data_IF_428339826975
#
_entry.id   IF_428339826975
#
_cell.length_a   1.000
_cell.length_b   1.000
_cell.length_c   1.000
_cell.angle_alpha   90.00
_cell.angle_beta   90.00
_cell.angle_gamma   90.00
#
_symmetry.space_group_name_H-M   'P 1'
#
loop_
_entity.id
_entity.type
_entity.pdbx_description
1 polymer ?
#
# COMPACT_ATOMS: atom_id res chain seq x y z
N UNK A 1 2.20 -30.56 42.25
CA UNK A 1 1.81 -29.97 41.61
C UNK A 1 0.31 -30.47 41.40
N UNK A 2 -0.65 -29.40 41.60
CA UNK A 2 -2.00 -30.12 41.72
C UNK A 2 -3.03 -29.53 40.15
N UNK A 3 -3.30 -30.68 39.44
CA UNK A 3 -4.44 -30.18 38.23
C UNK A 3 -5.07 -28.78 38.41
N UNK A 4 -5.91 -29.08 39.46
CA UNK A 4 -5.83 -27.14 39.57
C UNK A 4 -5.61 -26.26 39.34
N UNK A 5 -4.16 -26.05 39.61
CA UNK A 5 -3.41 -24.95 39.84
C UNK A 5 -2.26 -25.04 38.59
N UNK A 6 -2.24 -26.00 37.95
CA UNK A 6 -1.73 -25.83 36.51
C UNK A 6 -2.52 -25.39 35.62
N UNK A 7 -4.06 -25.67 35.70
CA UNK A 7 -5.11 -24.82 34.38
C UNK A 7 -4.93 -23.63 35.04
N UNK A 8 -5.33 -23.38 35.90
CA UNK A 8 -5.21 -21.69 36.81
C UNK A 8 -3.96 -20.72 35.69
N UNK A 9 -2.87 -21.50 35.93
CA UNK A 9 -1.81 -20.58 35.51
C UNK A 9 -2.06 -20.87 33.95
N UNK A 10 -2.39 -21.54 33.24
CA UNK A 10 -2.26 -21.81 32.48
C UNK A 10 -3.27 -20.76 31.06
N UNK A 11 -4.82 -20.69 31.95
CA UNK A 11 -5.84 -19.65 31.77
C UNK A 11 -5.18 -18.08 31.98
N UNK A 12 -4.54 -17.98 33.64
CA UNK A 12 -3.93 -16.46 33.05
C UNK A 12 -2.87 -16.23 31.71
N UNK A 13 -1.74 -17.70 31.62
CA UNK A 13 -1.42 -16.56 30.37
C UNK A 13 -1.89 -17.14 29.16
N UNK A 14 -2.79 -17.67 28.65
CA UNK A 14 -3.77 -17.41 27.52
C UNK A 14 -4.26 -15.89 27.55
N UNK A 15 -4.65 -15.47 28.71
CA UNK A 15 -5.59 -14.22 28.74
C UNK A 15 -4.70 -13.29 28.44
N UNK A 16 -3.47 -12.90 29.17
CA UNK A 16 -2.04 -12.43 29.17
C UNK A 16 -1.63 -11.93 27.42
N UNK A 17 -1.50 -13.35 26.38
CA UNK A 17 -1.17 -13.37 25.26
C UNK A 17 -2.33 -12.62 24.50
N UNK A 18 -4.15 -12.76 24.87
CA UNK A 18 -4.77 -12.55 24.27
C UNK A 18 -5.30 -10.86 24.38
N UNK A 19 -4.36 -10.56 25.65
CA UNK A 19 -4.72 -8.55 25.42
C UNK A 19 -3.44 -7.87 24.62
N UNK A 20 -1.84 -9.12 24.74
CA UNK A 20 -1.14 -8.52 23.99
C UNK A 20 -1.67 -8.68 22.56
N UNK A 21 -2.22 -9.35 22.00
CA UNK A 21 -2.54 -9.53 20.58
C UNK A 21 -3.60 -8.64 20.51
N UNK A 22 -4.26 -8.33 21.12
CA UNK A 22 -5.42 -6.89 20.84
C UNK A 22 -4.46 -5.94 20.40
N UNK A 23 -3.53 -5.53 21.20
CA UNK A 23 -2.98 -4.29 21.45
C UNK A 23 -2.07 -4.05 20.72
N UNK A 24 -1.57 -5.40 19.87
CA UNK A 24 -0.68 -5.62 18.50
C UNK A 24 -1.46 -4.99 16.90
N UNK A 25 -3.05 -5.79 17.24
CA UNK A 25 -3.66 -5.69 16.43
C UNK A 25 -3.88 -4.55 15.88
N UNK A 26 -4.16 -3.90 17.23
CA UNK A 26 -5.09 -2.36 17.10
C UNK A 26 -3.70 -1.32 16.68
N UNK A 27 -2.47 -1.92 17.02
CA UNK A 27 -1.23 -0.80 16.50
C UNK A 27 -1.10 -1.24 15.28
N UNK A 28 -1.10 -2.47 14.20
CA UNK A 28 -1.14 -2.73 13.20
C UNK A 28 -2.33 -1.97 12.72
N UNK A 29 -3.51 -1.98 12.99
CA UNK A 29 -4.71 -1.35 12.03
C UNK A 29 -4.49 0.28 11.78
N UNK A 30 -3.89 0.42 13.20
CA UNK A 30 -3.20 2.39 12.65
C UNK A 30 -2.84 2.41 11.94
N UNK A 31 -1.34 1.50 12.16
CA UNK A 31 -0.26 1.74 10.71
C UNK A 31 -0.52 1.86 9.66
N UNK A 32 -1.73 0.89 9.35
CA UNK A 32 -2.54 0.54 7.57
C UNK A 32 -3.15 1.57 7.27
N UNK A 33 -3.93 2.34 8.31
CA UNK A 33 -4.22 3.71 7.85
C UNK A 33 -3.85 4.47 7.58
N UNK A 34 -2.51 5.17 8.55
CA UNK A 34 -1.77 5.79 8.19
C UNK A 34 -0.84 6.19 6.96
N UNK A 35 -0.93 4.31 6.39
CA UNK A 35 0.01 4.48 5.17
C UNK A 35 -1.25 4.22 4.11
N UNK A 36 -1.50 3.77 3.85
CA UNK A 36 -3.43 4.14 3.26
C UNK A 36 -3.47 6.09 2.79
N UNK A 37 -3.66 6.57 4.49
CA UNK A 37 -3.99 8.04 4.02
C UNK A 37 -2.35 8.74 3.15
N UNK A 38 -1.46 8.16 3.26
CA UNK A 38 -0.06 8.45 3.04
C UNK A 38 -0.20 8.49 1.39
N UNK A 39 -0.44 7.35 0.95
CA UNK A 39 -0.44 6.63 -0.41
C UNK A 39 -1.23 7.65 -1.10
N UNK A 40 -2.15 7.75 -0.82
CA UNK A 40 -3.63 8.41 -1.66
C UNK A 40 -2.97 10.09 -1.49
N UNK A 41 -2.37 10.95 -0.45
CA UNK A 41 -1.92 12.14 -0.42
C UNK A 41 -0.93 12.09 -1.43
N UNK A 42 -0.22 11.20 -1.62
CA UNK A 42 1.60 11.09 -2.65
C UNK A 42 0.61 10.90 -4.15
N UNK A 43 -0.25 10.30 -4.26
CA UNK A 43 -0.93 9.97 -5.31
C UNK A 43 -1.67 11.40 -5.94
N UNK A 44 -2.20 11.84 -4.78
CA UNK A 44 -3.08 13.15 -5.59
C UNK A 44 -1.57 14.08 -5.63
N UNK A 45 -0.84 14.42 -5.25
CA UNK A 45 0.54 15.08 -5.69
C UNK A 45 0.85 14.85 -7.21
N UNK A 46 0.96 13.73 -7.27
CA UNK A 46 1.72 12.81 -8.46
C UNK A 46 0.80 13.15 -9.91
N UNK A 47 -0.64 12.91 -9.07
CA UNK A 47 -1.36 13.25 -10.44
C UNK A 47 -1.53 15.21 -10.60
N UNK A 48 -1.09 16.03 -9.25
CA UNK A 48 -1.23 17.73 -9.61
C UNK A 48 0.17 17.95 -10.56
N UNK A 49 1.13 17.04 -10.30
CA UNK A 49 2.01 17.07 -11.59
C UNK A 49 2.19 16.53 -12.65
N UNK A 50 1.86 15.64 -12.69
CA UNK A 50 1.29 15.32 -14.43
C UNK A 50 0.26 16.15 -15.12
N UNK A 51 -0.72 16.64 -14.26
CA UNK A 51 -1.67 17.67 -14.94
C UNK A 51 -0.97 18.75 -15.50
N UNK A 52 0.47 19.22 -14.61
CA UNK A 52 1.06 20.56 -15.08
C UNK A 52 2.57 19.96 -16.24
N UNK A 53 2.37 18.96 -16.59
CA UNK A 53 3.45 17.81 -17.28
C UNK A 53 3.18 18.74 -18.99
N UNK A 54 3.96 19.72 -19.56
CA UNK A 54 3.95 19.91 -20.70
C UNK A 54 4.36 18.58 -22.30
N UNK A 55 4.73 17.45 -21.06
CA UNK A 55 4.86 16.48 -22.65
C UNK A 55 5.84 16.94 -23.40
N UNK A 56 6.83 17.51 -23.36
CA UNK A 56 8.32 17.98 -24.33
C UNK A 56 8.67 16.79 -24.66
N UNK A 57 8.58 15.77 -24.05
CA UNK A 57 9.83 14.62 -24.41
C UNK A 57 8.91 13.29 -24.28
N UNK A 58 8.60 12.35 -25.32
CA UNK A 58 7.93 11.78 -25.41
C UNK A 58 8.62 10.77 -26.10
N UNK A 59 8.90 9.56 -25.90
CA UNK A 59 9.22 8.34 -26.77
C UNK A 59 8.10 7.70 -27.22
N UNK A 60 8.38 7.67 -28.93
CA UNK A 60 7.18 6.68 -29.46
C UNK A 60 7.46 5.11 -29.79
N UNK A 61 6.64 4.42 -29.72
CA UNK A 61 6.25 3.11 -29.43
C UNK A 61 5.44 2.33 -30.43
N UNK A 62 5.97 2.21 -31.78
CA UNK A 62 5.91 1.19 -32.48
C UNK A 62 4.71 0.12 -32.43
N UNK A 63 3.61 -0.51 -33.01
CA UNK A 63 3.36 -1.42 -33.21
C UNK A 63 4.04 -2.54 -33.90
N UNK A 64 4.34 -3.37 -33.41
CA UNK A 64 5.06 -4.45 -34.37
C UNK A 64 4.14 -5.25 -35.51
N UNK A 65 2.63 -5.19 -35.20
CA UNK A 65 1.92 -5.85 -35.84
C UNK A 65 1.09 -5.10 -36.81
N UNK A 66 1.10 -3.81 -37.04
CA UNK A 66 0.60 -2.58 -37.89
C UNK A 66 -0.61 -2.68 -37.76
N UNK A 67 -1.31 -2.69 -36.73
CA UNK A 67 -3.19 -2.68 -36.44
C UNK A 67 -3.35 -1.26 -35.56
N UNK A 68 -2.32 -0.34 -35.70
CA UNK A 68 -2.84 0.86 -35.08
C UNK A 68 -2.56 1.46 -33.46
N UNK A 69 -1.73 0.25 -33.07
CA UNK A 69 -1.82 0.47 -31.74
C UNK A 69 -0.46 1.01 -31.32
N UNK A 70 0.00 2.21 -32.15
CA UNK A 70 1.13 2.69 -31.74
C UNK A 70 0.76 3.64 -30.88
N UNK A 71 1.46 3.91 -30.04
CA UNK A 71 1.25 5.01 -28.87
C UNK A 71 2.92 6.43 -28.40
N UNK A 72 2.45 7.12 -27.42
CA UNK A 72 3.61 8.27 -27.43
C UNK A 72 3.37 8.09 -25.57
N UNK A 73 4.83 7.30 -24.88
CA UNK A 73 5.34 7.96 -23.60
C UNK A 73 5.50 8.65 -23.39
N UNK A 74 5.38 9.86 -22.32
CA UNK A 74 6.12 10.94 -21.37
C UNK A 74 7.47 10.75 -21.23
N UNK A 75 8.37 10.73 -21.28
CA UNK A 75 9.67 10.81 -20.23
C UNK A 75 9.45 11.11 -18.75
N UNK A 76 8.99 12.28 -19.04
CA UNK A 76 8.80 13.27 -17.36
C UNK A 76 7.42 12.46 -16.59
N UNK A 77 6.18 12.17 -17.08
CA UNK A 77 5.92 11.88 -16.08
C UNK A 77 4.47 10.48 -16.12
N UNK A 78 5.66 9.74 -17.70
CA UNK A 78 5.12 8.17 -17.66
C UNK A 78 3.18 8.35 -18.19
N UNK A 79 3.11 9.07 -19.09
CA UNK A 79 1.74 9.27 -19.30
C UNK A 79 1.77 9.24 -20.82
N UNK A 80 1.19 7.44 -20.89
CA UNK A 80 0.63 7.47 -22.50
C UNK A 80 -0.64 8.75 -23.46
N UNK A 81 0.04 8.99 -24.29
CA UNK A 81 -0.70 10.17 -24.95
C UNK A 81 -1.18 9.66 -26.46
#
# INVERSE_FOLDING_TARGET
MNDKELVHKMQTYVKEIRNELAVIEKARARIERQYETTLKMLDEDLAALRTKCPHLETTYHPDASGNNDSWNECNLCGKEL
#
